data_IF_034924279924
#
_entry.id   IF_034924279924
#
_cell.length_a   1.000
_cell.length_b   1.000
_cell.length_c   1.000
_cell.angle_alpha   90.00
_cell.angle_beta   90.00
_cell.angle_gamma   90.00
#
_symmetry.space_group_name_H-M   'P 1'
#
loop_
_entity.id
_entity.type
_entity.pdbx_description
1 polymer ?
#
# COMPACT_ATOMS: atom_id res chain seq x y z
N UNK A 1 -28.04 2.31 19.71
CA UNK A 1 -26.55 2.13 19.22
C UNK A 1 -25.95 2.86 17.88
N UNK A 2 -25.69 4.18 18.25
CA UNK A 2 -26.08 5.15 17.42
C UNK A 2 -24.52 4.52 16.64
N UNK A 3 -24.16 5.02 15.46
CA UNK A 3 -22.71 4.51 14.45
C UNK A 3 -22.31 5.74 14.65
N UNK A 4 -21.61 5.66 15.50
CA UNK A 4 -20.09 6.63 15.68
C UNK A 4 -19.86 6.58 14.28
N UNK A 5 -19.71 8.10 14.19
CA UNK A 5 -19.31 8.53 12.56
C UNK A 5 -17.76 8.67 12.16
N UNK A 6 -17.63 7.32 11.33
CA UNK A 6 -15.87 7.52 11.16
C UNK A 6 -15.33 8.43 11.08
N UNK A 7 -14.27 9.04 11.92
CA UNK A 7 -14.09 10.37 11.71
C UNK A 7 -13.40 10.58 10.39
N UNK A 8 -13.08 11.78 10.15
CA UNK A 8 -12.93 12.40 9.16
C UNK A 8 -11.41 11.24 8.75
N UNK A 9 -10.54 11.09 9.63
CA UNK A 9 -9.14 10.88 9.64
C UNK A 9 -9.12 9.33 9.45
N UNK A 10 -10.38 8.23 9.52
CA UNK A 10 -10.72 7.35 9.54
C UNK A 10 -11.09 6.80 7.78
N UNK A 11 -11.71 8.26 7.37
CA UNK A 11 -12.29 8.19 5.91
C UNK A 11 -10.88 8.58 4.96
N UNK A 12 -10.27 9.72 5.86
CA UNK A 12 -8.88 9.75 4.93
C UNK A 12 -7.51 8.55 4.74
N UNK A 13 -7.55 8.04 5.84
CA UNK A 13 -6.80 6.36 5.83
C UNK A 13 -7.64 5.30 4.86
N UNK A 14 -9.02 5.64 4.71
CA UNK A 14 -9.32 4.19 3.79
C UNK A 14 -9.24 4.75 2.51
N UNK A 15 -9.47 6.13 1.82
CA UNK A 15 -9.20 6.94 1.04
C UNK A 15 -7.50 6.11 0.35
N UNK A 16 -6.66 7.22 1.35
CA UNK A 16 -5.45 6.56 1.22
C UNK A 16 -4.83 5.24 0.76
N UNK A 17 -5.62 4.30 1.83
CA UNK A 17 -5.21 2.68 1.33
C UNK A 17 -5.90 2.42 0.30
N UNK A 18 -6.77 3.02 -0.25
CA UNK A 18 -7.42 2.47 -1.70
C UNK A 18 -6.46 2.96 -2.84
N UNK A 19 -5.68 4.02 -2.89
CA UNK A 19 -4.94 4.78 -3.48
C UNK A 19 -3.91 4.00 -3.55
N UNK A 20 -3.32 3.60 -2.45
CA UNK A 20 -2.18 2.22 -2.49
C UNK A 20 -1.84 1.22 -3.20
N UNK A 21 -3.51 0.70 -2.84
CA UNK A 21 -3.85 -0.50 -3.84
C UNK A 21 -3.81 -0.41 -5.09
N UNK A 22 -4.71 0.89 -5.33
CA UNK A 22 -4.86 0.66 -6.99
C UNK A 22 -3.29 1.53 -8.23
N UNK A 23 -2.49 1.79 -7.25
CA UNK A 23 -1.24 2.58 -7.54
C UNK A 23 -0.34 0.72 -7.62
N UNK A 24 -0.26 0.10 -6.71
CA UNK A 24 0.45 -1.22 -6.52
C UNK A 24 -0.32 -2.14 -7.86
N UNK A 25 -1.49 -2.35 -7.95
CA UNK A 25 -1.88 -2.94 -8.96
C UNK A 25 -1.58 -2.58 -10.46
N UNK A 26 -1.53 -1.70 -10.62
CA UNK A 26 -1.02 -1.29 -12.13
C UNK A 26 0.36 -0.62 -11.86
N UNK A 27 1.24 -0.81 -10.97
CA UNK A 27 2.64 -0.84 -11.10
C UNK A 27 3.00 -1.94 -12.16
N UNK A 28 3.90 -2.25 -12.86
CA UNK A 28 4.54 -3.30 -13.48
C UNK A 28 5.65 -3.86 -12.44
N UNK A 29 5.87 -5.00 -12.15
CA UNK A 29 7.27 -5.21 -11.75
C UNK A 29 8.24 -4.42 -12.18
N UNK A 30 8.79 -5.01 -13.31
CA UNK A 30 9.75 -4.42 -14.48
C UNK A 30 10.09 -2.98 -14.14
N UNK A 31 8.60 -1.88 -14.31
CA UNK A 31 9.36 -0.96 -14.01
C UNK A 31 9.31 -0.77 -12.72
N UNK A 32 9.14 -1.26 -11.53
CA UNK A 32 10.03 -0.96 -10.20
C UNK A 32 11.43 -1.99 -10.11
N UNK A 33 11.73 -2.01 -10.81
CA UNK A 33 13.27 -2.87 -11.24
C UNK A 33 13.00 -4.44 -10.67
N UNK A 34 11.98 -4.87 -10.68
CA UNK A 34 11.57 -6.12 -10.17
C UNK A 34 11.56 -7.16 -11.26
N UNK A 35 12.60 -8.01 -11.10
CA UNK A 35 12.32 -9.32 -12.09
C UNK A 35 11.26 -10.12 -12.42
N UNK A 36 10.55 -10.10 -13.48
CA UNK A 36 8.85 -11.22 -13.36
C UNK A 36 9.79 -12.33 -13.38
N UNK A 37 9.52 -13.54 -12.47
CA UNK A 37 9.91 -14.83 -12.53
C UNK A 37 8.76 -15.43 -13.12
N UNK A 38 8.68 -16.67 -13.29
CA UNK A 38 7.45 -17.62 -14.24
C UNK A 38 6.39 -17.65 -13.09
N UNK A 39 5.16 -17.27 -14.04
CA UNK A 39 4.04 -17.43 -13.44
C UNK A 39 3.48 -16.60 -12.14
N UNK A 40 3.22 -15.31 -12.56
CA UNK A 40 1.90 -14.64 -11.08
C UNK A 40 1.14 -14.89 -11.59
N UNK A 41 0.50 -14.71 -10.48
CA UNK A 41 -1.08 -14.36 -10.11
C UNK A 41 -2.26 -12.94 -9.88
N UNK A 42 -1.04 -12.18 -9.68
CA UNK A 42 -1.08 -10.45 -9.89
C UNK A 42 -0.72 -9.95 -11.37
N UNK A 43 -1.25 -9.54 -12.01
CA UNK A 43 -0.46 -8.42 -12.98
C UNK A 43 0.62 -7.61 -12.43
N UNK A 44 0.39 -6.71 -11.83
CA UNK A 44 0.52 -5.71 -11.09
C UNK A 44 1.43 -6.25 -9.59
N UNK A 45 2.17 -5.42 -8.54
CA UNK A 45 2.95 -5.68 -7.81
C UNK A 45 2.33 -6.35 -6.63
N UNK A 46 3.00 -7.08 -5.99
CA UNK A 46 2.68 -7.60 -4.66
C UNK A 46 2.76 -6.78 -3.25
N UNK A 47 2.20 -7.42 -2.34
CA UNK A 47 2.63 -6.51 -1.24
C UNK A 47 3.64 -6.77 -0.82
N UNK A 48 4.12 -7.56 -1.08
CA UNK A 48 5.54 -7.79 0.04
C UNK A 48 6.78 -7.07 -1.19
N UNK A 49 6.61 -7.19 -2.46
CA UNK A 49 7.42 -6.35 -3.45
C UNK A 49 7.21 -4.87 -3.00
N UNK A 50 6.22 -4.35 -2.63
CA UNK A 50 6.22 -2.64 -2.42
C UNK A 50 7.12 -2.55 -1.06
N UNK A 51 6.79 -3.57 -0.17
CA UNK A 51 6.91 -3.29 1.43
C UNK A 51 8.85 -3.65 1.07
N UNK A 52 9.19 -4.37 0.74
CA UNK A 52 10.88 -5.03 -0.13
C UNK A 52 11.27 -3.35 -0.82
N UNK A 53 10.23 -2.70 -1.64
CA UNK A 53 10.91 -1.20 -2.11
C UNK A 53 11.16 -0.49 -1.55
N UNK A 54 9.82 0.00 -0.03
CA UNK A 54 9.92 0.86 0.78
C UNK A 54 10.61 0.76 1.78
N UNK A 55 11.35 -0.29 2.46
CA UNK A 55 11.97 -0.65 3.38
C UNK A 55 11.19 -1.24 4.85
N UNK A 56 9.77 -0.81 4.60
CA UNK A 56 8.59 -1.37 5.94
C UNK A 56 8.44 -3.25 5.65
N UNK A 57 7.80 -3.64 6.51
CA UNK A 57 7.25 -4.93 7.11
C UNK A 57 6.29 -5.06 6.11
N UNK A 58 6.02 -5.70 5.16
CA UNK A 58 4.40 -6.55 4.55
C UNK A 58 3.31 -6.36 5.20
N UNK A 59 3.23 -6.56 6.90
CA UNK A 59 2.32 -6.93 7.11
C UNK A 59 1.77 -5.27 7.47
N UNK A 60 2.54 -4.62 7.78
CA UNK A 60 2.58 -2.95 8.20
C UNK A 60 2.12 -2.03 6.80
N UNK A 61 2.70 -2.12 5.60
CA UNK A 61 1.90 -1.86 4.57
C UNK A 61 0.33 -2.54 4.25
N UNK A 62 0.18 -3.96 4.29
CA UNK A 62 -1.16 -4.80 4.24
C UNK A 62 -1.95 -3.97 5.26
N UNK A 63 -1.63 -3.44 6.39
CA UNK A 63 -2.21 -2.32 7.52
C UNK A 63 -2.72 -0.80 6.64
N UNK A 64 -2.06 -0.65 6.58
CA UNK A 64 -1.59 0.74 5.22
C UNK A 64 -3.02 0.82 4.31
N UNK A 65 -2.27 -0.58 3.71
CA UNK A 65 -4.14 -0.81 2.28
C UNK A 65 -5.14 -0.74 2.88
N UNK A 66 -5.44 -1.38 4.55
CA UNK A 66 -6.44 -1.79 4.79
C UNK A 66 -7.26 -0.13 5.61
N UNK A 67 -6.28 0.94 5.71
CA UNK A 67 -6.75 2.04 6.36
C UNK A 67 -6.89 1.64 7.68
N UNK A 68 -5.82 0.85 8.15
CA UNK A 68 -6.10 0.71 10.03
C UNK A 68 -4.98 1.80 10.36
N UNK A 69 -5.31 2.45 11.99
CA UNK A 69 -4.98 3.15 12.35
C UNK A 69 -2.79 3.26 12.70
N UNK A 70 -2.62 2.82 11.33
CA UNK A 70 -1.09 3.12 11.20
C UNK A 70 -0.79 4.44 10.90
N UNK A 71 0.25 5.06 11.39
CA UNK A 71 0.73 6.44 11.14
C UNK A 71 2.00 6.42 10.20
N UNK A 72 2.47 6.75 9.11
CA UNK A 72 3.24 6.74 8.02
C UNK A 72 4.18 7.68 8.03
N UNK A 73 5.31 7.33 8.92
CA UNK A 73 6.12 8.64 8.71
C UNK A 73 6.26 9.42 7.05
N UNK A 74 6.63 10.46 7.34
CA UNK A 74 7.13 11.07 5.78
C UNK A 74 8.03 10.49 5.29
N UNK A 75 9.07 10.10 5.60
CA UNK A 75 9.51 9.12 4.75
C UNK A 75 9.17 8.41 4.19
N UNK A 76 8.57 7.15 4.67
CA UNK A 76 7.61 6.33 4.15
C UNK A 76 6.64 6.97 3.39
N UNK A 77 5.99 7.41 3.15
CA UNK A 77 5.16 8.37 2.34
C UNK A 77 5.96 8.53 1.29
N UNK A 78 7.18 9.22 1.58
CA UNK A 78 8.70 9.21 0.19
C UNK A 78 8.70 8.37 -0.66
N UNK A 79 9.15 7.47 0.00
CA UNK A 79 9.71 5.81 -0.25
C UNK A 79 8.66 5.25 -1.27
N UNK A 80 7.24 5.34 -1.15
CA UNK A 80 6.22 4.65 -1.87
C UNK A 80 5.69 5.52 -2.77
N UNK A 81 6.16 6.97 -2.63
CA UNK A 81 5.79 7.84 -4.07
C UNK A 81 6.83 7.87 -5.05
N UNK A 82 8.28 7.65 -4.89
CA UNK A 82 9.06 7.60 -6.19
C UNK A 82 8.89 5.63 -6.87
#
# INVERSE_FOLDING_TARGET
>A
MDAIPHSSEDSRRRELGAFLRSRRERLSPETAGIACGARRRTPGLRREEVAMIAGVGTTWYTWLEQGRDVRPSVEVLTALSE
#
